data_IF_587612120907
#
_entry.id   IF_587612120907
#
_cell.length_a   1.000
_cell.length_b   1.000
_cell.length_c   1.000
_cell.angle_alpha   90.00
_cell.angle_beta   90.00
_cell.angle_gamma   90.00
#
_symmetry.space_group_name_H-M   'P 1'
#
loop_
_entity.id
_entity.type
_entity.pdbx_description
1 polymer ?
#
# COMPACT_ATOMS: atom_id res chain seq x y z
N UNK A 1 -10.88 19.08 -21.01
CA UNK A 1 -12.08 18.65 -20.22
C UNK A 1 -11.65 18.94 -18.63
N UNK A 2 -12.12 19.85 -17.66
CA UNK A 2 -11.76 19.78 -16.18
C UNK A 2 -12.49 18.85 -15.48
N UNK A 3 -11.89 17.93 -14.85
CA UNK A 3 -12.54 16.71 -13.88
C UNK A 3 -13.06 17.77 -12.94
N UNK A 4 -14.26 16.90 -12.46
CA UNK A 4 -15.11 17.60 -11.34
C UNK A 4 -14.35 16.50 -10.38
N UNK A 5 -13.94 17.88 -8.79
CA UNK A 5 -13.75 17.56 -7.79
C UNK A 5 -14.84 17.18 -6.92
N UNK A 6 -14.76 16.18 -5.96
CA UNK A 6 -15.44 15.57 -4.93
C UNK A 6 -14.84 15.60 -3.41
N UNK A 7 -15.65 16.18 -2.44
CA UNK A 7 -14.85 15.98 -1.20
C UNK A 7 -15.01 13.88 -0.69
N UNK A 8 -14.17 13.50 -0.64
CA UNK A 8 -14.66 12.44 0.33
C UNK A 8 -13.85 12.41 1.91
N UNK A 9 -15.12 12.06 2.38
CA UNK A 9 -14.90 12.18 4.42
C UNK A 9 -14.23 11.24 4.71
N UNK A 10 -14.65 9.96 4.30
CA UNK A 10 -14.32 8.65 5.20
C UNK A 10 -14.45 7.18 4.17
N UNK A 11 -13.79 6.66 4.45
CA UNK A 11 -13.42 5.21 3.90
C UNK A 11 -14.66 4.53 3.27
N UNK A 12 -16.10 4.83 3.89
CA UNK A 12 -17.06 4.29 3.51
C UNK A 12 -17.56 5.00 2.33
N UNK A 13 -17.95 6.81 1.70
CA UNK A 13 -17.86 7.51 1.12
C UNK A 13 -17.03 6.90 0.35
N UNK A 14 -15.56 6.56 0.18
CA UNK A 14 -14.65 6.10 -0.94
C UNK A 14 -14.97 5.01 -1.86
N UNK A 15 -15.54 4.15 -1.04
CA UNK A 15 -15.69 2.67 -1.13
C UNK A 15 -17.48 2.46 -1.81
N UNK A 16 -17.94 3.04 -1.84
CA UNK A 16 -19.19 3.46 -2.33
C UNK A 16 -19.40 4.52 -3.67
N UNK A 17 -18.29 5.24 -3.74
CA UNK A 17 -18.19 6.55 -4.98
C UNK A 17 -17.94 5.76 -6.10
N UNK A 18 -19.20 6.08 -6.96
CA UNK A 18 -19.12 5.13 -8.58
C UNK A 18 -19.25 5.81 -9.62
N UNK A 19 -18.93 7.39 -9.59
CA UNK A 19 -19.27 8.39 -10.86
C UNK A 19 -18.38 8.14 -11.61
N UNK A 20 -19.25 7.88 -12.98
CA UNK A 20 -18.49 7.60 -14.62
C UNK A 20 -17.43 8.42 -14.48
N UNK A 21 -16.00 7.23 -15.26
CA UNK A 21 -15.38 8.14 -15.45
C UNK A 21 -13.72 7.89 -15.09
N UNK A 22 -14.31 7.73 -13.41
CA UNK A 22 -13.28 7.78 -12.39
C UNK A 22 -12.46 6.35 -12.13
N UNK A 23 -10.99 6.25 -11.45
CA UNK A 23 -10.38 5.28 -10.72
C UNK A 23 -10.01 5.87 -9.71
N UNK A 24 -10.60 4.91 -8.91
CA UNK A 24 -10.17 5.01 -7.16
C UNK A 24 -8.97 3.94 -6.88
N UNK A 25 -7.75 4.72 -6.17
CA UNK A 25 -6.50 4.13 -5.66
C UNK A 25 -6.69 4.22 -4.26
N UNK A 26 -5.72 3.43 -3.79
CA UNK A 26 -5.65 2.79 -2.09
C UNK A 26 -4.24 2.45 -2.14
N UNK A 27 -3.25 3.09 -1.50
CA UNK A 27 -1.56 2.21 -0.71
C UNK A 27 -2.37 2.20 0.31
N UNK A 28 -1.61 0.37 0.43
CA UNK A 28 -0.91 0.33 1.40
C UNK A 28 0.58 0.16 1.80
N UNK A 29 1.67 0.72 3.17
CA UNK A 29 2.72 0.42 3.83
C UNK A 29 2.53 -0.30 4.79
N UNK A 30 3.05 -1.68 4.54
CA UNK A 30 3.48 -2.28 5.35
C UNK A 30 4.82 -2.85 6.12
N UNK A 31 4.88 -2.81 7.67
CA UNK A 31 6.06 -3.52 8.04
C UNK A 31 5.68 -4.69 8.88
N UNK A 32 6.94 -6.19 8.90
CA UNK A 32 6.48 -7.09 9.67
C UNK A 32 7.76 -7.29 9.97
N UNK A 33 8.10 -7.22 11.29
CA UNK A 33 9.46 -8.12 11.96
C UNK A 33 9.67 -9.80 11.62
N UNK A 34 10.57 -9.93 11.14
CA UNK A 34 10.91 -11.27 10.78
C UNK A 34 12.15 -12.03 11.61
N UNK A 35 13.01 -11.06 11.85
CA UNK A 35 14.10 -11.91 12.86
C UNK A 35 14.60 -10.47 13.32
N UNK A 36 15.17 -11.04 15.18
CA UNK A 36 15.88 -8.95 15.41
C UNK A 36 16.92 -8.93 14.57
N UNK A 37 16.27 -7.07 14.67
CA UNK A 37 16.83 -6.50 13.99
C UNK A 37 16.17 -6.34 12.39
N UNK A 38 15.68 -7.12 11.87
CA UNK A 38 15.20 -7.61 10.43
C UNK A 38 13.67 -7.17 10.30
N UNK A 39 13.24 -6.14 9.27
CA UNK A 39 12.22 -5.93 9.38
C UNK A 39 11.65 -5.75 7.74
N UNK A 40 10.82 -6.37 7.09
CA UNK A 40 10.13 -6.70 5.97
C UNK A 40 9.34 -5.78 5.90
N UNK A 41 9.05 -5.01 4.72
CA UNK A 41 8.68 -3.61 4.47
C UNK A 41 7.89 -4.12 2.92
N UNK A 42 6.57 -3.71 2.70
CA UNK A 42 5.55 -4.21 1.68
C UNK A 42 5.02 -2.80 1.45
N UNK A 43 4.75 -2.59 0.04
CA UNK A 43 3.83 -1.53 -0.51
C UNK A 43 3.19 -2.50 -1.39
N UNK A 44 1.21 -1.85 -1.70
CA UNK A 44 0.86 -2.24 -1.99
C UNK A 44 -0.06 -1.26 -2.62
N UNK A 45 -0.38 -1.18 -3.95
CA UNK A 45 -1.65 -0.07 -4.57
C UNK A 45 -2.73 -1.03 -5.17
N UNK A 46 -3.73 -0.73 -4.88
CA UNK A 46 -5.44 -1.31 -5.22
C UNK A 46 -5.82 0.15 -5.52
N UNK A 47 -6.03 -0.64 -7.03
CA UNK A 47 -7.00 0.67 -7.97
C UNK A 47 -7.94 -0.21 -8.75
N UNK A 48 -9.20 0.57 -8.50
CA UNK A 48 -10.66 0.39 -8.70
C UNK A 48 -11.42 1.21 -9.89
N UNK A 49 -12.19 0.61 -10.75
CA UNK A 49 -12.53 1.84 -12.06
C UNK A 49 -14.08 1.74 -11.67
N UNK A 50 -14.45 2.87 -11.58
CA UNK A 50 -16.20 3.19 -11.39
C UNK A 50 -16.55 2.18 -12.84
N UNK A 51 -16.22 2.43 -13.98
CA UNK A 51 -17.16 2.05 -15.42
C UNK A 51 -15.44 1.25 -15.98
N UNK A 52 -16.53 0.33 -17.47
CA UNK A 52 -15.68 0.14 -18.22
C UNK A 52 -14.77 0.95 -18.89
N UNK A 53 -14.93 1.85 -19.52
CA UNK A 53 -14.50 3.14 -19.75
C UNK A 53 -13.22 3.46 -19.37
N UNK A 54 -13.41 4.09 -18.11
CA UNK A 54 -12.53 4.25 -17.14
C UNK A 54 -11.28 2.87 -16.52
N UNK A 55 -12.09 2.01 -17.08
CA UNK A 55 -11.23 0.51 -16.88
C UNK A 55 -10.22 0.67 -18.09
N UNK A 56 -10.49 0.88 -19.50
CA UNK A 56 -9.52 0.78 -20.41
C UNK A 56 -9.03 2.19 -20.60
N UNK A 57 -9.27 3.40 -20.19
CA UNK A 57 -8.59 4.28 -19.54
C UNK A 57 -7.01 4.32 -19.10
N UNK A 58 -7.60 3.67 -18.11
CA UNK A 58 -6.45 3.62 -16.40
C UNK A 58 -6.11 2.33 -17.05
N UNK A 59 -6.10 1.24 -17.71
CA UNK A 59 -5.31 0.49 -18.61
C UNK A 59 -4.37 0.94 -19.42
N UNK A 60 -4.57 1.67 -20.15
CA UNK A 60 -4.03 2.61 -21.52
C UNK A 60 -3.03 3.38 -20.57
N UNK A 61 -3.35 4.03 -19.48
CA UNK A 61 -2.38 5.06 -18.75
C UNK A 61 -1.44 3.96 -18.35
N UNK A 62 -1.71 3.06 -17.58
CA UNK A 62 -1.24 2.25 -16.90
C UNK A 62 0.04 1.41 -17.61
N UNK A 63 -0.35 1.07 -19.33
CA UNK A 63 0.92 0.31 -19.62
C UNK A 63 1.51 1.50 -20.38
N UNK A 64 1.36 2.76 -19.95
CA UNK A 64 2.37 3.88 -20.65
C UNK A 64 3.41 3.86 -19.47
N UNK A 65 2.88 4.09 -18.18
CA UNK A 65 4.15 4.69 -17.39
C UNK A 65 4.44 3.49 -16.14
N UNK A 66 4.00 2.11 -16.19
CA UNK A 66 4.16 1.19 -15.14
C UNK A 66 5.39 1.07 -15.04
N UNK A 67 6.54 1.10 -15.92
CA UNK A 67 7.82 0.35 -16.15
C UNK A 67 8.41 1.58 -15.29
N UNK A 68 8.50 3.13 -15.03
CA UNK A 68 8.96 4.00 -14.81
C UNK A 68 8.35 4.18 -13.11
N UNK A 69 6.99 3.75 -13.04
CA UNK A 69 6.36 3.29 -11.79
C UNK A 69 7.19 2.57 -10.87
N UNK A 70 7.33 1.58 -11.49
CA UNK A 70 7.79 0.62 -10.22
C UNK A 70 9.52 0.91 -10.19
N UNK A 71 10.01 1.11 -11.46
CA UNK A 71 11.43 1.65 -11.05
C UNK A 71 11.24 2.32 -9.59
N UNK A 72 10.77 4.14 -9.61
CA UNK A 72 10.70 5.12 -8.89
C UNK A 72 10.03 4.13 -7.26
N UNK A 73 9.14 3.10 -7.16
CA UNK A 73 8.84 2.30 -6.03
C UNK A 73 9.66 1.72 -5.61
N UNK A 74 10.73 0.58 -6.24
CA UNK A 74 11.71 0.23 -5.68
C UNK A 74 13.03 0.93 -5.83
N UNK A 75 13.35 2.30 -5.85
CA UNK A 75 14.20 3.18 -4.87
C UNK A 75 13.87 3.62 -4.10
N UNK A 76 12.83 4.21 -4.10
CA UNK A 76 11.78 4.64 -2.70
C UNK A 76 12.23 3.50 -1.50
N UNK A 77 12.07 2.10 -1.76
CA UNK A 77 12.24 1.03 -1.26
C UNK A 77 13.62 0.64 -0.46
N UNK A 78 14.36 0.56 -1.69
CA UNK A 78 15.90 0.91 -1.71
C UNK A 78 16.22 2.29 -0.30
N UNK A 79 15.93 3.54 -0.66
CA UNK A 79 16.37 4.66 0.13
C UNK A 79 15.76 4.84 1.49
N UNK A 80 14.70 3.99 1.96
CA UNK A 80 13.82 3.96 2.97
C UNK A 80 15.17 2.79 3.46
N UNK A 81 15.34 1.72 3.26
CA UNK A 81 16.31 0.51 3.35
C UNK A 81 17.62 1.31 4.21
N UNK A 82 18.04 1.91 3.28
CA UNK A 82 19.30 2.40 3.52
C UNK A 82 19.55 3.47 4.52
N UNK A 83 18.59 4.32 4.49
CA UNK A 83 18.02 5.41 5.75
C UNK A 83 18.28 4.60 7.42
N UNK A 84 16.98 3.37 7.46
CA UNK A 84 16.70 2.83 8.48
C UNK A 84 17.81 2.06 9.16
N UNK A 85 18.46 1.49 8.20
CA UNK A 85 20.21 0.55 8.36
C UNK A 85 21.31 2.14 9.15
N UNK A 86 21.26 3.32 8.60
CA UNK A 86 22.13 3.89 8.83
C UNK A 86 21.64 4.71 10.72
N UNK A 87 20.41 4.81 10.72
CA UNK A 87 19.80 4.88 11.98
C UNK A 87 20.04 3.72 13.13
N UNK A 88 19.52 2.29 12.76
CA UNK A 88 20.14 1.41 13.62
C UNK A 88 21.33 1.04 13.88
N UNK A 89 22.67 1.56 13.09
CA UNK A 89 23.85 0.88 13.64
C UNK A 89 24.26 2.01 15.08
N UNK A 90 23.38 2.71 15.42
CA UNK A 90 23.11 3.58 16.80
C UNK A 90 22.72 2.35 18.19
N UNK A 91 21.74 1.42 17.58
CA UNK A 91 21.34 0.81 19.05
C UNK A 91 21.92 -0.59 18.66
N UNK A 92 23.19 -0.74 20.52
CA UNK A 92 23.64 -1.35 20.76
C UNK A 92 22.63 -3.31 21.08
N UNK A 93 23.44 -4.05 20.49
CA UNK A 93 22.70 -5.41 20.42
C UNK A 93 22.82 -5.86 21.87
N UNK A 94 21.68 -5.72 22.24
CA UNK A 94 21.08 -5.86 24.08
C UNK A 94 19.74 -5.35 24.36
N UNK A 95 19.62 -3.81 23.67
CA UNK A 95 18.19 -3.32 24.35
C UNK A 95 17.05 -3.76 23.69
N UNK A 96 16.70 -4.94 24.16
CA UNK A 96 15.13 -5.61 23.43
C UNK A 96 14.45 -4.68 24.56
N UNK A 97 14.05 -3.28 23.84
CA UNK A 97 12.81 -2.36 24.11
C UNK A 97 11.92 -3.37 25.21
N UNK A 98 11.29 -3.28 25.90
CA UNK A 98 10.24 -3.71 26.82
C UNK A 98 8.54 -2.97 26.45
N UNK A 99 8.46 -3.22 25.13
CA UNK A 99 7.70 -3.16 24.09
C UNK A 99 6.23 -4.09 25.00
N UNK A 100 5.56 -3.52 25.97
CA UNK A 100 4.58 -5.13 25.48
C UNK A 100 3.87 -5.38 24.92
N UNK A 101 3.49 -7.26 24.64
CA UNK A 101 2.71 -7.25 23.61
C UNK A 101 1.52 -6.69 23.29
N UNK A 102 1.17 -5.68 22.40
CA UNK A 102 -0.30 -5.58 22.11
C UNK A 102 -1.02 -7.07 22.14
N UNK A 103 -1.38 -7.44 23.21
CA UNK A 103 -2.60 -8.47 23.55
C UNK A 103 -3.86 -8.00 23.09
N UNK A 104 -3.97 -7.87 21.91
CA UNK A 104 -5.49 -7.94 21.39
C UNK A 104 -5.66 -9.08 20.13
N UNK A 105 -6.59 -9.74 19.90
CA UNK A 105 -6.76 -10.88 19.33
C UNK A 105 -6.82 -10.04 17.99
N UNK A 106 -6.16 -10.38 16.72
CA UNK A 106 -6.34 -10.51 15.42
C UNK A 106 -7.58 -10.76 14.80
N UNK A 107 -8.32 -10.00 14.33
CA UNK A 107 -9.43 -10.81 13.52
C UNK A 107 -8.85 -11.68 12.79
N UNK A 108 -9.32 -12.90 12.87
CA UNK A 108 -8.98 -14.15 12.02
C UNK A 108 -9.58 -13.98 10.55
N UNK A 109 -8.71 -13.86 9.69
CA UNK A 109 -9.13 -14.45 8.26
C UNK A 109 -9.42 -16.00 8.32
N UNK A 110 -10.70 -16.45 7.41
CA UNK A 110 -10.42 -16.89 6.23
C UNK A 110 -11.36 -16.99 5.31
N UNK A 111 -12.08 -16.88 4.35
CA UNK A 111 -11.58 -17.85 2.97
C UNK A 111 -11.62 -17.20 1.66
N UNK A 112 -10.79 -17.66 0.62
CA UNK A 112 -10.33 -17.79 -0.47
C UNK A 112 -11.04 -19.07 -0.65
N UNK A 113 -12.25 -19.21 -1.79
CA UNK A 113 -12.89 -20.25 -2.40
C UNK A 113 -12.71 -19.63 -3.47
N UNK A 114 -11.29 -20.77 -3.96
CA UNK A 114 -11.18 -21.16 -5.79
C UNK A 114 -12.25 -21.78 -6.87
N UNK A 115 -12.43 -20.81 -8.11
CA UNK A 115 -12.48 -21.35 -9.27
C UNK A 115 -13.95 -22.59 -8.89
N UNK A 116 -15.18 -22.07 -9.81
CA UNK A 116 -16.16 -23.09 -10.66
C UNK A 116 -16.07 -21.83 -11.90
#
# INVERSE_FOLDING_TARGET
>A
SGGRTFTITDAAAFSSFDEPGYARAAMTLRCEPVTPGTTRLYTETRVDTTDAAARRAFGRYWFLVRAGSQLIRVEMLRAIRRRAERRGEGVPPGEAGNGSPVTGPLPSRPHRCASG
#
